data_IF_997228545879
#
_entry.id   IF_997228545879
#
_cell.length_a   1.000
_cell.length_b   1.000
_cell.length_c   1.000
_cell.angle_alpha   90.00
_cell.angle_beta   90.00
_cell.angle_gamma   90.00
#
_symmetry.space_group_name_H-M   'P 1'
#
loop_
_entity.id
_entity.type
_entity.pdbx_description
1 polymer ?
#
# COMPACT_ATOMS: atom_id res chain seq x y z
N UNK A 1 -26.28 13.97 -27.52
CA UNK A 1 -25.52 13.37 -26.41
C UNK A 1 -25.74 14.26 -25.02
N UNK A 2 -26.13 13.68 -24.21
CA UNK A 2 -26.32 14.58 -22.90
C UNK A 2 -24.68 14.96 -22.49
N UNK A 3 -24.98 15.99 -21.64
CA UNK A 3 -23.80 16.89 -21.69
C UNK A 3 -22.99 16.38 -20.01
N UNK A 4 -21.81 15.74 -19.79
CA UNK A 4 -20.64 15.25 -19.46
C UNK A 4 -20.72 16.11 -17.72
N UNK A 5 -21.62 16.35 -17.87
CA UNK A 5 -21.74 17.62 -16.34
C UNK A 5 -22.40 16.93 -15.23
N UNK A 6 -23.23 15.99 -15.96
CA UNK A 6 -23.95 14.82 -14.74
C UNK A 6 -23.05 13.60 -14.83
N UNK A 7 -21.25 13.57 -14.79
CA UNK A 7 -21.06 12.16 -14.95
C UNK A 7 -20.46 12.00 -13.30
N UNK A 8 -21.10 11.13 -12.27
CA UNK A 8 -20.51 10.99 -11.06
C UNK A 8 -19.30 9.55 -11.20
N UNK A 9 -19.89 8.72 -11.86
CA UNK A 9 -18.99 7.56 -12.05
C UNK A 9 -18.40 7.26 -13.72
N UNK A 10 -17.18 6.70 -13.64
CA UNK A 10 -16.63 6.34 -14.64
C UNK A 10 -15.63 5.10 -14.24
N UNK A 11 -15.86 4.17 -15.47
CA UNK A 11 -14.91 3.20 -15.42
C UNK A 11 -14.75 2.93 -17.01
N UNK A 12 -13.26 3.04 -16.99
CA UNK A 12 -12.95 2.72 -18.05
C UNK A 12 -12.19 1.58 -18.16
N UNK A 13 -11.95 0.59 -18.90
CA UNK A 13 -11.57 -0.96 -18.97
C UNK A 13 -11.46 -1.55 -19.85
N UNK A 14 -10.04 -1.46 -20.51
CA UNK A 14 -9.72 -2.06 -21.52
C UNK A 14 -9.53 -3.84 -21.49
N UNK A 15 -10.09 -4.45 -22.22
CA UNK A 15 -10.62 -6.13 -22.15
C UNK A 15 -9.54 -6.36 -23.40
N UNK A 16 -9.06 -5.50 -23.87
CA UNK A 16 -8.17 -6.53 -24.98
C UNK A 16 -7.15 -7.87 -24.88
N UNK A 17 -7.24 -8.84 -25.67
CA UNK A 17 -6.21 -9.98 -25.85
C UNK A 17 -5.20 -9.65 -25.64
N UNK A 18 -4.51 -8.48 -26.11
CA UNK A 18 -3.19 -8.07 -25.91
C UNK A 18 -2.99 -7.20 -24.28
N UNK A 19 -2.18 -8.15 -23.77
CA UNK A 19 -2.24 -7.81 -22.11
C UNK A 19 -1.71 -6.23 -21.72
N UNK A 20 -1.82 -5.44 -22.76
CA UNK A 20 -1.20 -4.00 -22.67
C UNK A 20 -2.26 -3.13 -22.25
N UNK A 21 -2.11 -2.10 -21.32
CA UNK A 21 -2.41 -1.03 -20.76
C UNK A 21 -2.13 -0.18 -21.88
N UNK A 22 -3.50 0.55 -22.59
CA UNK A 22 -4.01 1.62 -23.56
C UNK A 22 -3.50 3.01 -23.06
N UNK A 23 -2.99 3.46 -23.84
CA UNK A 23 -2.52 5.34 -23.49
C UNK A 23 -3.70 5.53 -24.06
N UNK A 24 -4.87 6.26 -23.44
CA UNK A 24 -6.28 7.09 -23.52
C UNK A 24 -4.95 8.44 -23.75
N UNK A 25 -4.62 8.59 -25.36
CA UNK A 25 -4.07 9.79 -25.81
C UNK A 25 -4.64 10.44 -26.64
N UNK A 26 -5.50 9.65 -27.02
CA UNK A 26 -6.81 10.35 -28.50
C UNK A 26 -7.39 11.90 -27.73
N UNK A 27 -7.10 12.86 -28.27
CA UNK A 27 -7.85 14.07 -27.84
C UNK A 27 -9.27 13.80 -27.65
N UNK A 28 -10.23 13.01 -28.63
CA UNK A 28 -11.34 12.96 -28.45
C UNK A 28 -12.00 12.52 -27.23
N UNK A 29 -11.05 11.87 -26.46
CA UNK A 29 -11.79 11.28 -25.35
C UNK A 29 -11.39 11.75 -23.79
N UNK A 30 -10.30 12.98 -24.15
CA UNK A 30 -10.06 13.96 -23.09
C UNK A 30 -10.95 15.39 -23.20
N UNK A 31 -11.66 15.30 -23.88
CA UNK A 31 -12.54 16.29 -23.71
C UNK A 31 -13.50 16.11 -22.56
N UNK A 32 -13.76 14.50 -22.75
CA UNK A 32 -14.64 13.86 -21.95
C UNK A 32 -14.52 14.53 -19.97
N UNK A 33 -13.30 15.02 -19.64
CA UNK A 33 -12.69 15.23 -18.40
C UNK A 33 -12.09 16.52 -18.43
N UNK A 34 -11.75 17.25 -19.62
CA UNK A 34 -11.54 18.59 -19.29
C UNK A 34 -12.65 19.92 -19.30
N UNK A 35 -12.77 19.75 -18.23
CA UNK A 35 -13.96 20.95 -17.38
C UNK A 35 -15.47 20.38 -17.16
N UNK A 36 -15.33 19.19 -17.80
CA UNK A 36 -17.38 18.66 -17.88
C UNK A 36 -17.45 17.66 -16.61
N UNK A 37 -16.11 16.99 -16.15
CA UNK A 37 -16.81 15.98 -15.39
C UNK A 37 -16.55 16.25 -14.01
N UNK A 38 -16.97 17.71 -13.31
CA UNK A 38 -16.93 18.44 -12.65
C UNK A 38 -18.21 17.92 -11.54
N UNK A 39 -18.85 17.01 -11.36
CA UNK A 39 -19.29 15.86 -10.62
C UNK A 39 -18.87 14.41 -10.22
N UNK A 40 -18.03 14.37 -11.13
CA UNK A 40 -16.96 12.78 -11.16
C UNK A 40 -16.69 12.59 -9.45
N UNK A 41 -17.55 11.73 -8.95
CA UNK A 41 -16.59 10.88 -7.58
C UNK A 41 -16.26 10.14 -7.84
N UNK A 42 -16.21 9.08 -8.95
CA UNK A 42 -15.57 7.49 -8.77
C UNK A 42 -14.74 7.55 -10.15
N UNK A 43 -13.87 7.26 -10.04
CA UNK A 43 -12.87 7.20 -11.30
C UNK A 43 -12.19 5.68 -10.85
N UNK A 44 -12.51 4.66 -11.69
CA UNK A 44 -12.06 3.20 -11.73
C UNK A 44 -10.93 3.31 -13.68
N UNK A 45 -9.71 2.89 -13.99
CA UNK A 45 -9.17 2.72 -14.61
C UNK A 45 -8.23 1.50 -14.95
N UNK A 46 -9.39 0.63 -15.81
CA UNK A 46 -8.36 -0.85 -15.83
C UNK A 46 -7.79 -0.66 -17.19
N UNK A 47 -6.41 -1.26 -17.00
CA UNK A 47 -5.05 -1.20 -17.87
C UNK A 47 -5.79 -0.19 -18.71
N UNK A 48 -5.59 0.98 -18.50
CA UNK A 48 -5.97 2.06 -19.31
C UNK A 48 -4.69 3.30 -18.59
N UNK A 49 -3.92 3.71 -19.55
CA UNK A 49 -3.01 4.88 -18.97
C UNK A 49 -3.49 6.19 -19.46
N UNK A 50 -3.56 6.93 -18.40
CA UNK A 50 -4.66 8.35 -17.99
C UNK A 50 -3.63 9.64 -17.47
N UNK A 51 -3.11 10.27 -18.42
CA UNK A 51 -2.13 11.40 -17.36
C UNK A 51 -3.21 12.15 -16.88
N UNK A 52 -2.65 12.13 -15.57
CA UNK A 52 -3.38 12.81 -14.49
C UNK A 52 -3.24 14.14 -14.54
N UNK A 53 -2.36 14.44 -14.44
CA UNK A 53 -2.23 15.72 -14.73
C UNK A 53 -2.79 17.52 -15.51
N UNK A 54 -3.88 16.70 -16.39
CA UNK A 54 -4.58 17.33 -17.13
C UNK A 54 -5.94 17.77 -16.94
N UNK A 55 -6.22 17.21 -15.69
CA UNK A 55 -7.62 17.43 -15.23
C UNK A 55 -7.38 17.66 -13.48
N UNK A 56 -8.26 18.46 -13.01
CA UNK A 56 -8.61 18.75 -11.59
C UNK A 56 -9.76 17.89 -10.91
N UNK A 57 -8.96 16.70 -10.27
CA UNK A 57 -10.09 15.55 -9.52
C UNK A 57 -10.56 16.03 -8.18
N UNK A 58 -10.91 17.23 -8.13
CA UNK A 58 -11.04 18.22 -6.66
C UNK A 58 -12.61 16.85 -6.03
N UNK A 59 -13.56 16.62 -6.75
CA UNK A 59 -14.42 16.14 -6.27
C UNK A 59 -14.08 14.16 -6.26
N UNK A 60 -13.42 13.93 -6.80
CA UNK A 60 -13.17 12.64 -6.70
C UNK A 60 -12.96 12.41 -5.18
N UNK A 61 -13.79 11.00 -5.05
CA UNK A 61 -13.86 10.48 -3.75
C UNK A 61 -13.25 8.49 -3.97
N UNK A 62 -13.14 8.38 -4.83
CA UNK A 62 -12.96 6.73 -5.41
C UNK A 62 -11.94 6.89 -6.25
N UNK A 63 -10.56 6.15 -6.33
CA UNK A 63 -9.50 6.18 -7.24
C UNK A 63 -9.60 4.48 -7.53
N UNK A 64 -9.73 4.09 -8.42
CA UNK A 64 -8.98 2.55 -8.50
C UNK A 64 -8.29 2.33 -9.84
N UNK A 65 -7.05 2.30 -10.14
CA UNK A 65 -6.37 1.99 -10.73
C UNK A 65 -5.71 0.30 -10.95
N UNK A 66 -6.34 -0.28 -11.64
CA UNK A 66 -6.20 -1.87 -11.81
C UNK A 66 -5.36 -2.30 -12.99
N UNK A 67 -4.31 -2.67 -13.13
CA UNK A 67 -3.46 -3.32 -13.93
C UNK A 67 -3.06 -4.69 -13.98
N UNK A 68 -3.24 -5.90 -15.33
CA UNK A 68 -2.45 -6.78 -15.21
C UNK A 68 -0.87 -6.90 -15.48
N UNK A 69 -0.38 -7.70 -14.81
CA UNK A 69 0.99 -7.72 -14.84
C UNK A 69 1.51 -7.95 -15.37
N UNK A 70 1.47 -7.57 -16.83
CA UNK A 70 2.47 -8.33 -18.32
C UNK A 70 2.72 -6.70 -19.11
N UNK A 71 3.97 -7.00 -18.51
CA UNK A 71 4.96 -5.74 -20.27
C UNK A 71 4.96 -4.47 -19.97
N UNK A 72 4.41 -4.01 -19.30
CA UNK A 72 4.50 -1.86 -18.94
C UNK A 72 5.26 -1.49 -17.90
N UNK A 73 6.00 -0.57 -18.86
CA UNK A 73 6.73 0.86 -17.71
C UNK A 73 5.20 1.35 -17.65
N UNK A 74 4.52 1.15 -16.65
CA UNK A 74 3.72 1.72 -15.65
C UNK A 74 4.01 3.14 -14.76
N UNK A 75 5.28 2.77 -14.21
CA UNK A 75 6.09 3.69 -13.46
C UNK A 75 5.83 4.98 -13.17
N UNK A 76 5.55 6.07 -14.43
CA UNK A 76 5.86 7.22 -14.41
C UNK A 76 4.17 7.91 -14.63
N UNK A 77 3.01 6.90 -14.89
CA UNK A 77 1.48 6.73 -14.70
C UNK A 77 0.97 6.14 -13.37
N UNK A 78 1.48 5.37 -12.74
CA UNK A 78 1.22 5.50 -11.50
C UNK A 78 1.92 6.36 -10.46
N UNK A 79 3.40 6.96 -10.48
CA UNK A 79 3.49 8.32 -9.59
C UNK A 79 2.91 9.26 -10.56
N UNK A 80 2.33 9.82 -11.56
CA UNK A 80 1.59 10.93 -11.63
C UNK A 80 0.29 10.98 -11.05
N UNK A 81 -0.69 9.54 -10.39
CA UNK A 81 -1.42 9.80 -9.87
C UNK A 81 -0.98 9.74 -8.65
N UNK A 82 -0.01 9.22 -7.91
CA UNK A 82 0.37 9.50 -6.65
C UNK A 82 0.63 10.80 -6.03
N UNK A 83 1.55 11.31 -7.09
CA UNK A 83 1.78 12.71 -6.71
C UNK A 83 0.10 13.88 -6.67
N UNK A 84 -0.92 13.54 -7.26
CA UNK A 84 -2.00 14.20 -6.94
C UNK A 84 -2.46 13.96 -6.40
N UNK A 85 -2.51 12.93 -5.39
CA UNK A 85 -3.11 11.96 -4.01
C UNK A 85 -2.15 13.35 -3.08
N UNK A 86 -1.12 13.45 -3.49
CA UNK A 86 -0.05 13.88 -2.61
C UNK A 86 0.06 15.42 -2.43
N UNK A 87 -0.46 15.84 -3.34
CA UNK A 87 -0.47 17.55 -4.06
C UNK A 87 -1.23 18.48 -3.14
N UNK A 88 -2.56 17.43 -3.01
CA UNK A 88 -3.89 18.29 -1.70
C UNK A 88 -4.70 18.49 -2.99
N UNK A 89 -4.61 18.14 -4.30
CA UNK A 89 -5.39 18.17 -5.26
C UNK A 89 -6.68 17.59 -5.63
N UNK A 90 -6.49 16.21 -4.97
CA UNK A 90 -8.02 15.46 -4.31
C UNK A 90 -8.34 15.42 -3.05
N UNK A 91 -8.60 16.73 -2.47
CA UNK A 91 -9.32 17.11 -1.04
C UNK A 91 -10.17 15.73 -0.20
N UNK A 92 -10.95 15.44 -1.22
CA UNK A 92 -12.18 14.81 -0.98
C UNK A 92 -11.85 13.23 -1.57
N UNK A 93 -10.74 12.74 -1.48
CA UNK A 93 -10.33 11.50 -1.75
C UNK A 93 -10.75 10.25 -0.28
N UNK A 94 -11.85 9.35 -0.30
CA UNK A 94 -11.79 8.66 0.35
C UNK A 94 -11.05 7.31 0.24
N UNK A 95 -11.21 6.57 -0.80
CA UNK A 95 -10.59 5.54 -1.30
C UNK A 95 -9.51 5.91 -2.37
N UNK A 96 -8.63 4.71 -2.24
CA UNK A 96 -7.15 4.67 -3.33
C UNK A 96 -6.98 3.02 -3.80
N UNK A 97 -7.08 2.58 -4.22
CA UNK A 97 -6.73 1.11 -4.68
C UNK A 97 -5.95 1.31 -6.05
N UNK A 98 -4.53 1.14 -5.81
CA UNK A 98 -3.55 0.52 -7.21
C UNK A 98 -3.61 -0.95 -7.10
N UNK A 99 -3.90 -1.47 -8.02
CA UNK A 99 -4.08 -2.98 -8.47
C UNK A 99 -2.80 -3.65 -9.40
N UNK A 100 -2.22 -4.86 -9.20
CA UNK A 100 -1.14 -5.12 -10.39
C UNK A 100 -0.07 -4.06 -10.25
N UNK A 101 0.48 -3.22 -9.66
CA UNK A 101 1.45 -2.38 -9.40
C UNK A 101 2.85 -2.94 -9.86
N UNK A 102 3.24 -2.87 -10.92
CA UNK A 102 4.94 -3.18 -10.78
C UNK A 102 6.01 -2.72 -11.44
N UNK A 103 7.05 -1.58 -11.22
CA UNK A 103 8.18 -1.23 -11.75
C UNK A 103 9.02 -1.85 -12.24
N UNK A 104 9.20 -3.08 -12.09
CA UNK A 104 10.22 -3.90 -13.49
C UNK A 104 11.01 -3.14 -13.11
N UNK A 105 11.92 -3.17 -12.25
CA UNK A 105 13.11 -2.67 -12.39
C UNK A 105 13.62 -1.12 -12.54
N UNK A 106 12.54 -0.38 -13.29
CA UNK A 106 12.59 0.88 -13.22
C UNK A 106 12.07 1.81 -11.92
N UNK A 107 13.09 2.18 -11.44
CA UNK A 107 11.58 2.82 -10.60
C UNK A 107 12.11 4.35 -10.60
N UNK A 108 10.92 5.52 -10.69
CA UNK A 108 11.04 6.72 -10.75
C UNK A 108 11.67 7.67 -9.97
N UNK A 109 12.12 8.39 -10.69
CA UNK A 109 12.89 9.26 -9.86
C UNK A 109 12.22 10.63 -9.18
N UNK A 110 12.63 10.73 -7.97
CA UNK A 110 11.89 11.73 -6.94
C UNK A 110 10.50 11.13 -6.33
N UNK A 111 10.56 11.51 -4.68
CA UNK A 111 9.63 11.32 -4.07
C UNK A 111 8.25 12.57 -4.30
N UNK A 112 7.48 12.41 -3.91
CA UNK A 112 6.47 13.51 -3.70
C UNK A 112 7.02 14.29 -2.95
N UNK A 113 7.20 15.58 -3.30
CA UNK A 113 7.40 16.24 -2.47
C UNK A 113 6.84 17.12 -1.21
N UNK A 114 7.36 17.13 -0.12
CA UNK A 114 6.98 17.19 1.27
C UNK A 114 7.02 19.30 1.59
N UNK A 115 6.85 19.62 0.12
CA UNK A 115 6.95 21.20 0.05
C UNK A 115 5.56 21.92 0.61
N UNK A 116 5.66 22.02 1.63
CA UNK A 116 4.34 23.15 2.37
C UNK A 116 2.75 22.55 2.43
N UNK A 117 2.48 21.79 0.80
CA UNK A 117 1.13 21.29 1.05
C UNK A 117 1.43 20.03 0.44
N UNK A 118 2.40 19.02 1.17
CA UNK A 118 2.69 17.60 0.60
C UNK A 118 1.49 16.66 1.83
N UNK A 119 0.73 16.76 2.08
CA UNK A 119 -0.20 16.30 3.19
C UNK A 119 -1.23 14.51 2.22
N UNK A 120 -1.22 13.79 2.66
CA UNK A 120 -2.17 13.09 1.94
C UNK A 120 -3.63 14.15 2.56
N UNK A 121 -4.74 12.86 1.35
CA UNK A 121 -5.70 14.11 1.57
C UNK A 121 -6.51 13.42 3.29
N UNK A 122 -6.67 14.44 3.74
CA UNK A 122 -6.93 14.51 5.14
C UNK A 122 -8.71 13.55 4.91
N UNK A 123 -9.52 13.46 3.73
CA UNK A 123 -10.66 12.58 3.99
C UNK A 123 -10.29 10.86 3.81
N UNK A 124 -9.06 10.79 3.33
CA UNK A 124 -8.58 9.25 2.97
C UNK A 124 -8.84 8.16 4.15
N UNK A 125 -9.66 7.12 3.68
CA UNK A 125 -10.28 6.71 4.73
C UNK A 125 -9.55 4.97 4.22
N UNK A 126 -9.17 5.15 3.15
CA UNK A 126 -8.29 3.82 2.89
C UNK A 126 -7.23 3.67 1.66
N UNK A 127 -6.46 3.32 1.65
CA UNK A 127 -5.06 3.08 0.78
C UNK A 127 -5.58 1.42 0.52
N UNK A 128 -5.29 0.54 -0.44
CA UNK A 128 -5.00 -0.84 -1.02
C UNK A 128 -4.05 -0.62 -2.18
N UNK A 129 -2.80 -1.67 -1.83
CA UNK A 129 -1.98 -1.56 -3.35
C UNK A 129 -1.80 -3.07 -2.97
N UNK A 130 -1.51 -3.41 -3.88
CA UNK A 130 -1.36 -4.62 -4.29
C UNK A 130 -0.51 -4.33 -6.08
N UNK A 131 0.28 -5.66 -6.06
CA UNK A 131 1.63 -5.78 -6.67
C UNK A 131 2.95 -5.86 -6.23
N UNK A 132 4.16 -5.92 -6.93
CA UNK A 132 5.45 -5.84 -6.63
C UNK A 132 5.57 -5.21 -5.43
N UNK A 133 6.82 -6.10 -4.56
CA UNK A 133 7.02 -5.08 -2.58
C UNK A 133 7.87 -3.89 -2.87
N UNK A 134 8.55 -3.64 -3.83
CA UNK A 134 9.54 -2.49 -4.32
C UNK A 134 8.78 -1.27 -4.54
N UNK A 135 7.54 -1.88 -5.70
CA UNK A 135 7.22 -0.82 -6.28
C UNK A 135 5.60 0.03 -4.73
N UNK A 136 5.41 -1.03 -3.85
CA UNK A 136 4.69 -0.90 -3.01
C UNK A 136 5.06 -0.10 -2.11
N UNK A 137 6.51 -0.48 -1.54
CA UNK A 137 7.51 -0.25 -0.63
C UNK A 137 7.74 1.47 -1.49
N UNK A 138 8.05 1.45 -2.35
CA UNK A 138 8.66 3.36 -2.93
C UNK A 138 7.34 3.87 -3.00
N UNK A 139 5.85 3.54 -2.78
CA UNK A 139 5.05 4.66 -2.80
C UNK A 139 4.38 4.91 -1.09
N UNK A 140 4.95 4.08 -0.65
CA UNK A 140 5.09 4.65 1.12
C UNK A 140 6.00 4.78 1.77
N UNK A 141 7.45 4.81 1.08
CA UNK A 141 8.41 5.13 1.83
C UNK A 141 9.25 7.01 1.36
N UNK A 142 8.42 7.70 1.97
CA UNK A 142 8.42 8.88 1.99
C UNK A 142 8.67 9.71 3.25
N UNK A 143 9.14 10.88 3.18
CA UNK A 143 9.33 11.49 4.31
C UNK A 143 8.11 12.00 4.69
N UNK A 144 7.53 11.96 5.86
CA UNK A 144 6.74 12.82 6.39
C UNK A 144 5.18 12.35 6.08
N UNK A 145 5.10 11.09 5.17
CA UNK A 145 4.00 10.59 5.14
C UNK A 145 3.03 10.07 6.31
N UNK A 146 2.18 10.74 6.11
CA UNK A 146 1.43 11.21 7.60
C UNK A 146 -0.24 10.71 6.83
N UNK A 147 -0.31 9.30 7.09
CA UNK A 147 -1.48 8.88 7.10
C UNK A 147 -2.41 9.56 7.61
N UNK A 148 -3.55 9.52 7.40
CA UNK A 148 -4.64 10.09 8.49
C UNK A 148 -4.67 9.30 9.34
N UNK A 149 -5.05 9.40 10.99
CA UNK A 149 -4.74 8.52 11.53
C UNK A 149 -6.44 7.28 11.54
N UNK A 150 -7.07 7.76 10.79
CA UNK A 150 -8.13 6.76 10.80
C UNK A 150 -7.81 5.85 9.52
N UNK A 151 -7.55 5.79 8.45
CA UNK A 151 -6.92 5.54 7.12
C UNK A 151 -6.55 4.27 7.29
N UNK A 152 -7.36 3.18 6.98
CA UNK A 152 -6.53 1.57 6.69
C UNK A 152 -5.87 1.69 5.51
N UNK A 153 -5.04 0.90 5.65
CA UNK A 153 -3.90 0.47 5.10
C UNK A 153 -3.66 -1.33 4.44
N UNK A 154 -4.07 -1.27 3.45
CA UNK A 154 -4.29 -2.70 3.13
C UNK A 154 -2.86 -3.12 1.86
N UNK A 155 -1.79 -3.90 1.94
CA UNK A 155 -1.21 -4.23 1.44
C UNK A 155 -1.24 -5.90 0.51
N UNK A 156 -1.02 -6.05 -0.51
CA UNK A 156 -0.79 -7.53 -1.16
C UNK A 156 0.49 -8.01 -2.13
N UNK A 157 1.04 -7.99 -1.78
CA UNK A 157 2.72 -7.63 -1.87
C UNK A 157 3.24 -9.50 -2.38
N UNK A 158 3.68 -9.45 -3.99
CA UNK A 158 4.58 -9.99 -4.47
C UNK A 158 6.00 -9.71 -4.21
N UNK A 159 6.52 -10.96 -4.15
CA UNK A 159 8.19 -10.97 -4.18
C UNK A 159 8.14 -10.57 -5.63
N UNK A 160 9.33 -9.94 -6.19
CA UNK A 160 10.14 -10.44 -7.25
C UNK A 160 10.81 -11.33 -7.40
N UNK A 161 10.50 -11.61 -8.23
CA UNK A 161 11.61 -13.19 -9.34
C UNK A 161 12.42 -12.62 -9.68
N UNK A 162 13.32 -12.21 -9.51
CA UNK A 162 14.60 -12.05 -10.27
C UNK A 162 14.16 -11.65 -11.53
N UNK A 163 14.40 -9.99 -11.52
CA UNK A 163 14.61 -9.50 -12.44
C UNK A 163 15.72 -8.12 -12.14
N UNK A 164 16.91 -8.27 -13.16
CA UNK A 164 18.47 -7.79 -13.18
C UNK A 164 18.20 -6.24 -12.93
N UNK A 165 18.62 -6.05 -11.40
CA UNK A 165 18.91 -4.39 -11.15
C UNK A 165 19.89 -3.86 -11.98
N UNK A 166 19.75 -3.22 -12.72
CA UNK A 166 20.25 -2.25 -13.07
C UNK A 166 20.18 -1.24 -12.44
N UNK A 167 21.22 -1.02 -11.27
CA UNK A 167 20.68 0.15 -10.25
C UNK A 167 21.32 1.61 -11.02
N UNK A 168 20.42 2.00 -11.41
CA UNK A 168 19.98 3.82 -11.82
C UNK A 168 20.28 4.50 -10.48
N UNK A 169 19.77 3.84 -9.52
CA UNK A 169 19.43 4.51 -8.23
C UNK A 169 19.52 3.38 -7.12
N UNK A 170 20.89 3.83 -6.46
CA UNK A 170 20.56 3.44 -4.71
C UNK A 170 19.66 3.50 -4.04
N UNK A 171 18.50 3.16 -3.82
CA UNK A 171 17.39 3.49 -2.91
C UNK A 171 17.32 2.11 -2.16
N UNK A 172 17.21 2.46 -0.78
CA UNK A 172 16.79 1.29 -0.02
C UNK A 172 16.14 0.48 0.33
N UNK A 173 14.61 0.95 -0.69
CA UNK A 173 13.37 0.30 -1.08
C UNK A 173 14.00 -0.76 -1.98
N UNK A 174 14.80 -0.63 -2.85
CA UNK A 174 14.65 -1.73 -3.62
C UNK A 174 16.25 -2.50 -3.04
N UNK A 175 16.92 -2.18 -2.19
CA UNK A 175 18.14 -3.26 -1.48
C UNK A 175 17.43 -3.91 -0.58
N UNK A 176 16.88 -3.78 0.53
CA UNK A 176 15.65 -4.47 1.17
C UNK A 176 14.63 -3.41 1.78
N UNK A 177 13.53 -3.85 0.80
CA UNK A 177 12.16 -3.84 0.96
C UNK A 177 11.56 -3.78 2.11
N UNK A 178 11.63 -5.31 2.74
CA UNK A 178 11.07 -5.47 4.07
C UNK A 178 11.65 -5.10 5.05
N UNK A 179 12.90 -4.40 4.80
CA UNK A 179 13.76 -3.35 5.76
C UNK A 179 12.82 -1.96 5.85
N UNK A 180 12.64 -1.76 4.51
CA UNK A 180 11.84 -0.36 4.77
C UNK A 180 10.63 -0.57 4.94
N UNK A 181 9.61 -1.43 4.49
CA UNK A 181 8.63 -1.74 4.48
C UNK A 181 7.99 -1.61 6.53
N UNK A 182 9.33 -2.55 7.32
CA UNK A 182 9.03 -2.51 8.65
C UNK A 182 9.74 -1.06 9.60
N UNK A 183 10.34 -0.31 8.77
CA UNK A 183 10.24 1.25 9.31
C UNK A 183 9.21 1.86 9.09
N UNK A 184 8.45 2.16 7.86
CA UNK A 184 7.52 2.45 7.92
C UNK A 184 6.16 2.02 9.15
N UNK A 185 6.30 0.90 9.14
CA UNK A 185 4.98 0.13 9.89
C UNK A 185 5.32 0.93 11.32
N UNK A 186 7.10 0.47 12.29
CA UNK A 186 7.09 1.22 13.14
C UNK A 186 6.82 2.34 13.34
N UNK A 187 7.19 3.15 12.55
CA UNK A 187 6.37 4.80 12.54
C UNK A 187 5.00 4.85 12.68
N UNK A 188 4.58 4.21 11.97
CA UNK A 188 2.52 4.34 12.06
C UNK A 188 2.33 4.28 13.43
N UNK A 189 2.87 2.85 13.95
CA UNK A 189 2.62 2.03 14.87
C UNK A 189 3.00 3.19 16.03
N UNK A 190 3.96 3.56 15.99
CA UNK A 190 4.37 4.72 17.23
C UNK A 190 3.76 6.16 17.30
N UNK A 191 3.00 6.96 15.78
CA UNK A 191 1.90 7.71 16.32
C UNK A 191 0.60 7.37 16.11
N UNK A 192 -0.11 5.79 16.33
CA UNK A 192 -0.85 5.50 16.87
C UNK A 192 -1.30 5.25 18.38
N UNK A 193 -1.93 6.60 18.53
CA UNK A 193 -2.54 7.13 20.37
C UNK A 193 -3.75 5.83 20.94
N UNK A 194 -3.94 4.79 19.83
CA UNK A 194 -4.94 4.23 19.78
C UNK A 194 -4.84 2.32 21.03
N UNK A 195 -4.29 3.25 21.96
CA UNK A 195 -4.14 2.09 23.25
C UNK A 195 -5.10 1.74 23.84
N UNK A 196 -5.28 0.56 24.76
CA UNK A 196 -4.61 -1.14 24.05
C UNK A 196 -5.32 -0.79 22.56
N UNK A 197 -3.70 -1.44 21.90
CA UNK A 197 -4.00 -2.09 20.66
C UNK A 197 -5.12 -3.27 20.61
N UNK A 198 -5.89 -3.23 20.14
CA UNK A 198 -7.12 -4.66 20.20
C UNK A 198 -6.95 -5.77 19.42
N UNK A 199 -5.79 -5.77 18.77
CA UNK A 199 -5.16 -7.85 17.68
C UNK A 199 -4.44 -7.06 17.16
N UNK A 200 -3.26 -8.04 17.04
CA UNK A 200 -2.15 -8.13 16.38
C UNK A 200 -2.11 -9.65 15.98
N UNK A 201 -2.61 -9.91 14.37
CA UNK A 201 -2.35 -11.44 14.25
C UNK A 201 -1.55 -11.60 13.13
N UNK A 202 -0.70 -12.91 13.38
CA UNK A 202 0.39 -13.46 11.87
C UNK A 202 -0.90 -14.78 11.63
N UNK A 203 -1.31 -14.77 10.94
CA UNK A 203 -1.85 -15.46 10.12
C UNK A 203 -1.59 -16.12 9.00
N UNK A 204 -0.36 -17.05 8.78
CA UNK A 204 -0.21 -17.75 7.29
C UNK A 204 1.11 -16.47 7.08
N UNK A 205 0.54 -16.20 5.95
CA UNK A 205 1.51 -15.09 5.28
C UNK A 205 1.35 -13.78 5.43
N UNK A 206 0.40 -13.50 6.47
CA UNK A 206 -0.25 -12.13 6.71
C UNK A 206 0.11 -11.48 8.06
N UNK A 207 0.40 -10.05 8.31
CA UNK A 207 0.52 -9.62 8.99
C UNK A 207 -1.19 -8.92 9.23
N UNK A 208 -1.65 -8.49 10.56
CA UNK A 208 -2.97 -7.66 10.68
C UNK A 208 -2.87 -7.15 11.98
N UNK A 209 -2.99 -5.81 12.06
CA UNK A 209 -2.73 -4.98 13.14
C UNK A 209 -4.34 -4.02 13.07
N UNK A 210 -5.10 -4.03 14.36
CA UNK A 210 -6.58 -3.58 14.46
C UNK A 210 -6.23 -3.04 15.58
N UNK A 211 -6.65 -1.33 15.52
CA UNK A 211 -6.42 -0.35 16.56
C UNK A 211 -8.12 -0.13 16.74
N UNK A 212 -8.46 0.99 17.48
CA UNK A 212 -10.01 1.11 17.39
C UNK A 212 -10.20 2.03 16.27
N UNK A 213 -9.38 2.88 15.84
CA UNK A 213 -9.49 4.26 14.25
C UNK A 213 -9.02 3.31 12.87
N UNK A 214 -8.04 2.46 13.29
CA UNK A 214 -7.51 1.84 11.81
C UNK A 214 -7.13 0.49 12.15
N UNK A 215 -7.61 -0.11 10.53
CA UNK A 215 -6.78 -1.46 10.42
C UNK A 215 -5.44 -1.23 9.34
N UNK A 216 -4.51 -1.98 9.71
CA UNK A 216 -3.23 -2.65 8.61
C UNK A 216 -3.42 -4.02 8.57
N UNK A 217 -3.54 -4.15 7.49
CA UNK A 217 -3.29 -5.87 6.83
C UNK A 217 -2.15 -5.59 5.84
N UNK A 218 -1.17 -6.51 5.94
CA UNK A 218 -0.03 -6.76 4.92
C UNK A 218 0.06 -8.32 4.77
N UNK A 219 -0.15 -8.33 3.81
CA UNK A 219 -0.40 -9.99 2.69
C UNK A 219 1.26 -10.12 1.85
N UNK A 220 1.47 -10.87 1.93
CA UNK A 220 2.96 -11.76 1.10
C UNK A 220 2.42 -12.90 0.08
N UNK A 221 2.87 -13.07 -0.94
CA UNK A 221 2.19 -14.27 -1.56
C UNK A 221 3.69 -15.31 -1.52
N UNK A 222 4.89 -14.64 -0.65
CA UNK A 222 5.95 -15.93 -0.34
C UNK A 222 6.14 -15.68 1.02
N UNK A 223 6.71 -16.78 1.28
CA UNK A 223 7.44 -17.02 3.17
C UNK A 223 8.44 -16.11 3.17
N UNK A 224 9.18 -16.10 2.13
CA UNK A 224 10.64 -15.24 2.78
C UNK A 224 10.52 -13.87 2.96
N UNK A 225 9.83 -13.20 1.81
CA UNK A 225 9.70 -11.82 2.23
C UNK A 225 8.70 -11.38 3.48
N UNK A 226 7.74 -12.14 3.60
CA UNK A 226 7.04 -12.07 4.68
C UNK A 226 7.70 -12.73 6.28
N UNK A 227 8.85 -13.76 6.28
CA UNK A 227 9.88 -13.74 7.33
C UNK A 227 10.88 -12.67 7.17
N UNK A 228 11.23 -12.07 6.69
CA UNK A 228 12.00 -10.89 6.75
C UNK A 228 11.66 -9.74 7.09
N UNK A 229 10.08 -9.30 6.79
CA UNK A 229 9.99 -8.26 7.17
C UNK A 229 9.31 -8.53 8.42
N UNK A 230 8.81 -9.62 8.92
CA UNK A 230 8.50 -9.87 10.28
C UNK A 230 9.79 -9.92 11.34
N UNK A 231 10.64 -10.75 11.28
CA UNK A 231 11.91 -10.88 11.93
C UNK A 231 13.04 -9.08 11.87
N UNK A 232 12.63 -8.31 10.50
CA UNK A 232 12.76 -6.71 10.93
C UNK A 232 12.03 -5.94 11.64
N UNK A 233 11.01 -6.32 11.93
CA UNK A 233 9.72 -5.59 12.26
C UNK A 233 9.92 -5.87 13.66
N UNK A 234 10.13 -6.65 14.12
CA UNK A 234 10.94 -7.05 15.91
C UNK A 234 11.59 -6.89 16.30
N UNK A 235 13.04 -6.99 15.37
CA UNK A 235 14.55 -6.40 15.85
C UNK A 235 14.12 -4.70 15.60
N UNK A 236 13.86 -3.74 14.81
CA UNK A 236 13.65 -2.56 14.94
C UNK A 236 12.40 -1.60 15.85
N UNK A 237 12.19 -2.49 16.65
CA UNK A 237 10.58 -1.96 17.31
C UNK A 237 11.11 -1.13 18.34
N UNK A 238 10.86 -0.39 18.91
CA UNK A 238 11.54 0.62 19.81
C UNK A 238 10.77 -0.24 21.23
N UNK A 239 10.97 -0.28 22.77
CA UNK A 239 10.20 -0.64 23.43
C UNK A 239 8.31 -0.52 23.76
N UNK A 240 8.35 0.82 23.57
CA UNK A 240 7.01 1.15 23.54
C UNK A 240 6.12 0.70 22.55
N UNK A 241 7.03 0.25 20.65
CA UNK A 241 6.02 -0.41 20.28
C UNK A 241 5.83 -2.03 20.70
N UNK A 242 6.71 -2.50 21.18
CA UNK A 242 6.94 -3.78 21.20
C UNK A 242 5.87 -4.01 22.20
N UNK A 243 5.62 -2.96 23.43
CA UNK A 243 4.39 -3.00 24.13
C UNK A 243 3.13 -2.98 24.18
N UNK A 244 3.00 -2.35 22.59
CA UNK A 244 2.18 -2.24 21.97
C UNK A 244 1.54 -3.65 20.82
N UNK A 245 2.62 -4.25 20.56
CA UNK A 245 2.56 -5.99 19.78
C UNK A 245 2.35 -7.11 20.94
N UNK A 246 1.10 -7.19 21.08
CA UNK A 246 0.62 -8.48 21.64
C UNK A 246 0.82 -9.35 20.66
N UNK A 247 1.75 -9.97 20.19
CA UNK A 247 1.47 -10.71 19.09
C UNK A 247 0.90 -11.91 19.36
N UNK A 248 -0.22 -12.59 18.40
CA UNK A 248 -0.79 -13.83 18.72
C UNK A 248 -0.33 -14.53 17.04
N UNK A 249 0.07 -15.39 16.87
CA UNK A 249 0.43 -16.55 15.92
C UNK A 249 -1.02 -17.24 15.83
N UNK A 250 -1.54 -17.51 15.18
CA UNK A 250 -2.48 -18.26 14.26
C UNK A 250 -2.51 -19.84 14.28
N UNK A 251 -2.86 -20.75 14.17
CA UNK A 251 -2.33 -22.12 13.99
C UNK A 251 -2.12 -22.19 12.78
N UNK A 252 -2.04 -22.01 11.64
CA UNK A 252 -2.07 -21.83 10.32
C UNK A 252 -0.70 -21.23 10.05
N UNK A 253 -0.12 -20.59 11.41
CA UNK A 253 1.47 -20.29 10.59
C UNK A 253 2.54 -21.02 10.38
N UNK A 254 3.54 -20.82 9.67
CA UNK A 254 4.58 -21.79 9.40
C UNK A 254 5.70 -21.93 10.80
N UNK A 255 6.10 -23.12 11.22
CA UNK A 255 7.25 -23.51 12.28
C UNK A 255 8.47 -22.00 12.05
N UNK A 256 8.67 -22.27 11.12
CA UNK A 256 9.59 -20.53 11.18
C UNK A 256 9.06 -19.17 11.29
N UNK A 257 7.41 -18.86 11.48
CA UNK A 257 7.25 -18.10 11.88
C UNK A 257 6.70 -18.29 13.29
N UNK A 258 6.77 -18.96 13.81
CA UNK A 258 6.01 -19.55 15.27
C UNK A 258 7.28 -19.24 15.76
N UNK A 259 8.80 -19.52 15.60
CA UNK A 259 9.96 -19.51 15.66
C UNK A 259 10.27 -18.21 16.29
N UNK A 260 10.22 -17.29 15.14
CA UNK A 260 10.91 -15.49 15.63
C UNK A 260 9.74 -15.07 16.11
N UNK A 261 8.13 -15.29 16.71
CA UNK A 261 7.26 -14.72 17.08
C UNK A 261 7.69 -15.26 18.73
N UNK A 262 7.96 -16.47 18.63
CA UNK A 262 8.81 -17.20 19.96
C UNK A 262 10.01 -16.54 20.71
N UNK A 263 10.66 -16.49 19.75
CA UNK A 263 11.70 -15.39 19.95
C UNK A 263 12.05 -14.09 20.65
N UNK A 264 10.60 -13.56 20.40
CA UNK A 264 10.68 -12.02 20.92
C UNK A 264 9.60 -12.43 22.45
N UNK A 265 8.95 -13.86 22.24
CA UNK A 265 8.34 -13.79 23.81
C UNK A 265 9.25 -13.42 24.74
N UNK A 266 9.36 -12.34 25.42
CA UNK A 266 9.86 -12.57 26.51
C UNK A 266 9.93 -13.73 27.52
N UNK A 267 10.94 -14.55 28.18
CA UNK A 267 10.56 -15.61 29.53
C UNK A 267 9.56 -14.65 30.46
N UNK A 268 8.52 -15.49 31.23
CA UNK A 268 7.90 -14.99 31.91
C UNK A 268 7.05 -13.30 32.02
N UNK A 269 7.26 -12.91 30.29
CA UNK A 269 6.01 -11.94 30.20
C UNK A 269 4.61 -12.57 29.47
N UNK A 270 3.96 -11.64 29.81
CA UNK A 270 2.16 -11.90 29.19
C UNK A 270 1.87 -12.37 28.41
N UNK A 271 3.13 -12.99 27.07
CA UNK A 271 3.06 -13.30 26.17
C UNK A 271 3.40 -14.64 25.87
N UNK A 272 3.71 -15.48 26.82
CA UNK A 272 3.91 -17.12 27.09
C UNK A 272 2.12 -17.82 26.45
N UNK A 273 2.41 -17.95 25.10
CA UNK A 273 1.23 -18.12 24.57
C UNK A 273 0.74 -18.65 24.23
N UNK A 274 1.83 -20.37 24.30
CA UNK A 274 1.26 -21.39 24.04
C UNK A 274 0.63 -21.89 25.55
N UNK A 275 -0.49 -22.61 25.88
CA UNK A 275 -0.83 -23.49 26.83
C UNK A 275 -0.32 -24.61 26.84
N UNK A 276 0.04 -24.41 27.80
CA UNK A 276 0.61 -26.52 28.17
C UNK A 276 0.10 -27.52 27.48
N UNK A 277 0.60 -27.90 26.61
CA UNK A 277 0.19 -29.54 25.75
C UNK A 277 -0.57 -30.29 26.57
N UNK A 278 -1.46 -30.37 26.22
CA UNK A 278 -2.07 -31.47 26.91
C UNK A 278 -1.81 -32.52 27.16
N UNK A 279 -1.68 -32.83 28.28
CA UNK A 279 -0.71 -34.16 28.88
C UNK A 279 -1.85 -34.84 29.00
N UNK A 280 -1.41 -35.87 27.84
CA UNK A 280 -2.01 -37.61 27.52
C UNK A 280 -1.35 -38.16 28.71
N UNK A 281 -2.49 -38.17 29.61
CA UNK A 281 -2.80 -39.12 30.37
C UNK A 281 -3.60 -38.91 31.37
#
# INVERSE_FOLDING_TARGET
MAPASSLEHLTLAFNGRTELAVPITAPRHLFLFMGQATRLHSLTLANCIFPPRLIPFENLEFLRLKYTLLGLRLQDHIKGWWDLCCSGQMKNLKNLYFEGVSFFSVIPHGRCAANDEGAMPPNLKKIYLEGDIDACVWLLDRDGLELPPSCNLDLSLETTENHSLYPLVELDAVRDPGRVLSSIMTRILEKDSSHPCAKLTVDGMKFVHRSKVRRITISFADKVGFSTFLTSLLAGTSETVAAKLKLTASTRCTEQTRKIIQSFARPGGSNDLFGKPDSLK
#
